data_IF_143110217573
#
_entry.id   IF_143110217573
#
_cell.length_a   1.000
_cell.length_b   1.000
_cell.length_c   1.000
_cell.angle_alpha   90.00
_cell.angle_beta   90.00
_cell.angle_gamma   90.00
#
_symmetry.space_group_name_H-M   'P 1'
#
loop_
_entity.id
_entity.type
_entity.pdbx_description
1 polymer ?
#
# COMPACT_ATOMS: atom_id res chain seq x y z
N UNK A 1 -6.00 8.46 -13.67
CA UNK A 1 -6.30 8.11 -12.27
C UNK A 1 -6.30 7.12 -11.99
N UNK A 2 -5.43 7.29 -10.75
CA UNK A 2 -4.56 5.95 -10.35
C UNK A 2 -5.47 5.25 -9.04
N UNK A 3 -6.11 6.20 -8.53
CA UNK A 3 -7.48 5.95 -7.15
C UNK A 3 -9.06 5.51 -7.53
N UNK A 4 -8.99 4.05 -6.81
CA UNK A 4 -10.22 3.56 -7.49
C UNK A 4 -11.56 4.44 -6.84
N UNK A 5 -12.55 4.47 -7.32
CA UNK A 5 -13.38 4.88 -6.61
C UNK A 5 -14.62 4.04 -5.58
N UNK A 6 -15.36 3.78 -5.01
CA UNK A 6 -16.03 3.51 -3.76
C UNK A 6 -16.59 2.18 -4.86
N UNK A 7 -17.29 2.52 -5.87
CA UNK A 7 -17.64 1.68 -6.27
C UNK A 7 -17.25 -0.10 -7.33
N UNK A 8 -15.54 0.63 -8.02
CA UNK A 8 -14.36 0.04 -8.18
C UNK A 8 -13.81 -0.83 -6.91
N UNK A 9 -13.78 -0.30 -6.07
CA UNK A 9 -13.25 -1.34 -4.89
C UNK A 9 -14.20 -2.33 -4.72
N UNK A 10 -15.65 -2.20 -4.57
CA UNK A 10 -16.05 -3.31 -4.41
C UNK A 10 -16.71 -3.95 -5.09
N UNK A 11 -16.01 -3.72 -7.03
CA UNK A 11 -16.04 -4.27 -8.00
C UNK A 11 -15.27 -5.36 -8.17
N UNK A 12 -14.20 -5.00 -7.60
CA UNK A 12 -12.78 -5.56 -7.84
C UNK A 12 -12.34 -6.72 -6.73
N UNK A 13 -12.76 -6.28 -5.08
CA UNK A 13 -13.38 -7.41 -3.85
C UNK A 13 -14.13 -8.24 -4.28
N UNK A 14 -15.13 -7.70 -4.71
CA UNK A 14 -16.59 -9.34 -5.29
C UNK A 14 -15.94 -10.09 -6.04
N UNK A 15 -15.60 -9.62 -7.21
CA UNK A 15 -14.13 -10.13 -8.05
C UNK A 15 -13.12 -11.18 -7.73
N UNK A 16 -12.52 -10.69 -6.79
CA UNK A 16 -11.41 -11.42 -6.04
C UNK A 16 -10.44 -10.43 -6.25
N UNK A 17 -10.26 -9.65 -6.74
CA UNK A 17 -9.13 -8.62 -7.35
C UNK A 17 -8.61 -8.20 -5.83
N UNK A 18 -6.99 -7.88 -5.60
CA UNK A 18 -6.79 -7.25 -4.16
C UNK A 18 -6.71 -5.60 -4.69
N UNK A 19 -7.02 -4.85 -3.31
CA UNK A 19 -7.04 -3.64 -3.33
C UNK A 19 -6.24 -3.43 -2.06
N UNK A 20 -5.27 -2.34 -2.18
CA UNK A 20 -4.38 -1.58 -1.51
C UNK A 20 -4.35 0.12 -1.63
N UNK A 21 -3.95 0.04 0.09
CA UNK A 21 -3.77 1.97 0.08
C UNK A 21 -2.54 2.00 0.81
N UNK A 22 -1.80 2.88 0.63
CA UNK A 22 -0.28 3.50 1.14
C UNK A 22 -1.34 4.60 2.38
N UNK A 23 -0.97 4.22 3.59
CA UNK A 23 -1.67 4.71 4.41
C UNK A 23 -0.32 5.99 5.51
N UNK A 24 -0.86 7.17 6.09
CA UNK A 24 0.30 7.86 6.31
C UNK A 24 1.28 7.68 6.72
N UNK A 25 2.36 7.61 6.87
CA UNK A 25 3.80 7.69 7.44
C UNK A 25 3.66 7.58 8.89
N UNK A 26 4.18 6.79 9.60
CA UNK A 26 4.73 6.61 11.03
C UNK A 26 6.27 6.75 11.33
N UNK A 27 6.62 7.15 12.26
CA UNK A 27 8.18 7.18 12.48
C UNK A 27 8.27 6.26 13.77
N UNK A 28 9.57 5.52 13.88
CA UNK A 28 9.72 4.60 15.37
C UNK A 28 11.18 4.98 15.60
N UNK A 29 11.63 5.29 16.56
CA UNK A 29 13.02 5.42 16.83
C UNK A 29 13.90 6.21 15.80
N UNK A 30 13.64 7.60 15.21
CA UNK A 30 13.67 7.72 13.74
C UNK A 30 14.27 7.25 12.49
N UNK A 31 13.40 5.57 12.39
CA UNK A 31 13.37 5.17 11.01
C UNK A 31 11.81 5.64 10.78
N UNK A 32 11.63 5.60 9.00
CA UNK A 32 10.28 5.52 8.36
C UNK A 32 9.70 4.28 8.35
N UNK A 33 8.13 4.19 8.93
CA UNK A 33 7.76 3.13 8.79
C UNK A 33 6.62 3.55 7.89
N UNK A 34 7.15 2.72 6.67
CA UNK A 34 5.53 2.45 5.36
C UNK A 34 4.92 1.69 6.20
N UNK A 35 3.41 2.71 5.82
CA UNK A 35 2.38 1.50 6.06
C UNK A 35 1.28 1.14 4.78
N UNK A 36 1.30 0.09 4.94
CA UNK A 36 -0.11 -0.35 3.64
C UNK A 36 -1.05 -1.40 3.93
N UNK A 37 -2.33 -0.90 3.44
CA UNK A 37 -3.37 -1.88 4.31
C UNK A 37 -3.66 -2.67 2.69
N UNK A 38 -4.10 -3.88 2.68
CA UNK A 38 -4.70 -4.46 1.85
C UNK A 38 -5.80 -5.63 1.93
N UNK A 39 -6.25 -5.74 1.09
CA UNK A 39 -7.47 -5.96 1.28
C UNK A 39 -7.70 -7.06 0.08
N UNK A 40 -7.97 -8.44 0.21
CA UNK A 40 -8.19 -9.57 -0.58
C UNK A 40 -9.59 -10.33 -0.33
N UNK A 41 -10.18 -10.75 -1.27
CA UNK A 41 -11.08 -12.03 -0.83
C UNK A 41 -9.76 -13.36 -0.81
N UNK A 42 -10.18 -13.91 0.63
CA UNK A 42 -9.50 -15.04 0.84
C UNK A 42 -10.36 -16.07 0.52
N UNK A 43 -11.83 -15.91 0.55
CA UNK A 43 -12.49 -17.20 0.26
C UNK A 43 -14.40 -16.81 -0.30
N UNK A 44 -14.73 -17.58 -0.99
CA UNK A 44 -16.32 -17.11 -0.96
C UNK A 44 -16.53 -16.72 0.53
N UNK A 45 -17.32 -15.41 0.30
CA UNK A 45 -17.86 -14.71 1.23
C UNK A 45 -17.17 -14.75 2.17
N UNK A 46 -15.45 -14.24 2.12
CA UNK A 46 -14.69 -14.24 3.05
C UNK A 46 -13.51 -13.25 3.06
N UNK A 47 -13.81 -11.47 3.68
CA UNK A 47 -12.78 -10.99 2.96
C UNK A 47 -11.68 -10.59 3.88
N UNK A 48 -10.55 -10.64 3.67
CA UNK A 48 -9.19 -10.16 4.65
C UNK A 48 -8.81 -9.26 4.13
N UNK A 49 -8.33 -8.24 5.48
CA UNK A 49 -7.59 -6.86 5.78
C UNK A 49 -6.40 -7.38 6.30
N UNK A 50 -5.29 -6.80 5.82
CA UNK A 50 -4.33 -7.01 6.06
C UNK A 50 -3.37 -5.38 6.51
N UNK A 51 -2.63 -4.65 7.67
CA UNK A 51 -1.77 -4.14 7.74
C UNK A 51 -0.35 -4.40 7.65
N UNK A 52 0.16 -4.22 6.61
CA UNK A 52 2.08 -4.15 6.77
C UNK A 52 2.40 -3.04 7.02
N UNK A 53 3.45 -3.01 8.17
CA UNK A 53 3.87 -1.79 8.62
C UNK A 53 5.72 -2.48 8.39
N UNK A 54 6.37 -1.74 7.10
CA UNK A 54 7.80 -2.38 7.03
C UNK A 54 8.78 -1.25 7.34
N UNK A 55 10.07 -1.30 7.52
CA UNK A 55 11.03 -0.39 7.36
C UNK A 55 10.99 -0.22 6.08
N UNK A 56 11.80 1.42 6.32
CA UNK A 56 12.28 1.96 4.40
C UNK A 56 13.55 1.21 4.32
N UNK A 57 13.43 0.32 3.72
CA UNK A 57 14.61 -0.59 3.26
C UNK A 57 14.79 -0.06 1.51
N UNK A 58 14.38 0.95 0.92
CA UNK A 58 13.67 0.91 -0.38
C UNK A 58 15.52 1.17 -0.84
N UNK A 59 15.39 1.47 -2.37
CA UNK A 59 16.54 2.02 -3.13
C UNK A 59 15.90 2.01 -4.74
N UNK A 60 16.57 2.91 -5.34
CA UNK A 60 16.52 3.46 -6.35
C UNK A 60 16.61 2.06 -7.61
N UNK A 61 16.95 1.01 -7.09
CA UNK A 61 16.33 -0.52 -7.86
C UNK A 61 15.55 -1.17 -7.01
N UNK A 62 15.01 -0.99 -6.05
CA UNK A 62 14.63 -1.72 -5.05
C UNK A 62 13.25 -0.72 -4.36
N UNK A 63 11.82 -1.08 -4.98
CA UNK A 63 10.40 -0.68 -4.05
C UNK A 63 9.46 -1.45 -4.05
N UNK A 64 9.82 -2.53 -3.74
CA UNK A 64 9.06 -3.64 -3.50
C UNK A 64 8.51 -3.89 -2.28
N UNK A 65 7.79 -3.39 -1.50
CA UNK A 65 7.10 -3.26 0.02
C UNK A 65 6.99 -4.58 0.22
N UNK A 66 6.56 -5.68 -0.35
CA UNK A 66 6.63 -6.63 -0.06
C UNK A 66 7.88 -7.63 0.79
N UNK A 67 8.84 -7.05 0.06
CA UNK A 67 10.53 -7.59 0.43
C UNK A 67 10.95 -7.15 1.70
N UNK A 68 10.68 -5.98 2.04
CA UNK A 68 10.67 -5.15 3.22
C UNK A 68 10.77 -5.75 4.11
N UNK A 69 11.40 -5.01 5.47
CA UNK A 69 11.66 -5.57 6.90
C UNK A 69 10.69 -5.45 7.16
N UNK A 70 9.62 -6.08 7.82
CA UNK A 70 8.78 -6.15 8.76
C UNK A 70 9.27 -5.32 10.52
N UNK A 71 8.23 -4.52 10.56
CA UNK A 71 8.31 -4.19 11.78
C UNK A 71 8.31 -4.82 12.93
N UNK A 72 6.80 -5.34 13.16
CA UNK A 72 6.71 -6.72 13.78
C UNK A 72 7.77 -8.11 13.26
N UNK A 73 8.26 -8.49 13.94
CA UNK A 73 8.91 -9.97 13.08
C UNK A 73 7.93 -11.21 13.65
N UNK A 74 6.82 -10.95 14.53
CA UNK A 74 5.97 -11.77 14.88
C UNK A 74 4.72 -11.97 13.40
N UNK A 75 5.04 -10.69 12.98
CA UNK A 75 3.96 -10.48 11.67
C UNK A 75 4.64 -10.13 10.29
N UNK A 76 5.47 -10.70 10.01
CA UNK A 76 6.17 -10.78 9.08
C UNK A 76 5.65 -10.47 7.66
N UNK A 77 4.08 -11.09 7.85
CA UNK A 77 3.40 -10.74 6.26
C UNK A 77 2.58 -9.56 6.85
N UNK A 78 2.52 -8.77 7.77
CA UNK A 78 1.37 -7.77 8.52
C UNK A 78 0.69 -8.67 9.00
N UNK A 79 -0.30 -8.04 10.08
CA UNK A 79 -1.22 -8.41 11.24
C UNK A 79 -2.46 -8.57 10.10
N UNK A 80 -3.37 -9.46 10.46
CA UNK A 80 -4.45 -9.99 9.61
C UNK A 80 -6.03 -10.40 10.43
N UNK A 81 -6.80 -9.48 9.64
CA UNK A 81 -8.52 -9.39 10.29
C UNK A 81 -9.15 -10.53 9.14
N UNK A 82 -10.42 -10.83 9.45
CA UNK A 82 -11.37 -11.78 8.29
C UNK A 82 -12.56 -11.15 8.42
N UNK A 83 -13.59 -10.87 7.81
CA UNK A 83 -14.79 -10.08 7.80
C UNK A 83 -15.35 -11.03 6.28
N UNK A 84 -17.20 -11.04 6.94
CA UNK A 84 -18.27 -11.80 5.92
C UNK A 84 -18.17 -10.67 5.14
N UNK A 85 -18.25 -9.51 5.04
CA UNK A 85 -18.47 -8.53 4.02
C UNK A 85 -17.55 -7.37 3.58
N UNK A 86 -18.10 -7.18 2.27
CA UNK A 86 -16.77 -6.22 2.07
C UNK A 86 -16.79 -4.98 2.87
N UNK A 87 -18.39 -4.43 2.83
CA UNK A 87 -18.48 -3.26 3.96
C UNK A 87 -17.92 -3.47 5.66
N UNK A 88 -18.31 -4.38 6.27
CA UNK A 88 -17.53 -4.48 7.30
C UNK A 88 -16.22 -4.42 7.02
N UNK A 89 -14.97 -5.19 6.16
CA UNK A 89 -13.65 -4.83 5.77
C UNK A 89 -13.03 -3.32 5.29
N UNK A 90 -13.55 -3.05 4.57
CA UNK A 90 -13.52 -1.19 4.71
C UNK A 90 -13.80 -0.37 5.97
N UNK A 91 -15.14 -0.69 6.37
CA UNK A 91 -15.20 0.07 7.39
C UNK A 91 -14.36 0.09 8.82
N UNK A 92 -13.37 -1.40 8.74
CA UNK A 92 -12.80 -1.73 9.61
C UNK A 92 -11.23 -0.88 9.21
N UNK A 93 -10.95 -1.25 7.88
CA UNK A 93 -9.83 -0.56 7.14
C UNK A 93 -10.12 0.73 7.85
N UNK A 94 -11.15 1.47 7.55
CA UNK A 94 -11.13 3.21 7.76
C UNK A 94 -11.16 3.55 9.35
N UNK A 95 -11.79 2.92 10.01
CA UNK A 95 -11.74 3.51 11.34
C UNK A 95 -11.04 3.02 12.25
N UNK A 96 -10.70 1.57 12.04
CA UNK A 96 -9.48 1.11 13.11
C UNK A 96 -8.01 1.62 12.16
N UNK A 97 -7.57 1.45 11.06
CA UNK A 97 -6.24 1.36 10.61
C UNK A 97 -6.22 2.76 9.99
N UNK A 98 -6.82 3.56 10.05
CA UNK A 98 -6.77 5.16 9.43
C UNK A 98 -6.91 4.87 7.77
N UNK A 99 -7.48 3.82 6.92
CA UNK A 99 -7.68 3.80 5.94
C UNK A 99 -8.91 5.69 4.83
N UNK A 100 -8.55 5.60 3.53
CA UNK A 100 -9.33 6.99 3.22
C UNK A 100 -10.25 6.00 2.16
N UNK A 101 -11.50 6.14 2.27
CA UNK A 101 -12.49 5.44 0.82
C UNK A 101 -11.89 6.18 -0.84
N UNK A 102 -11.00 7.42 -0.65
CA UNK A 102 -11.06 7.67 -2.36
C UNK A 102 -9.24 7.65 -2.39
N UNK A 103 -8.64 6.63 -1.69
CA UNK A 103 -6.80 6.08 -1.62
C UNK A 103 -6.43 5.35 -2.61
N UNK A 104 -7.82 4.15 -2.37
CA UNK A 104 -7.50 2.78 -2.54
C UNK A 104 -6.98 2.67 -4.03
N UNK A 105 -6.05 1.55 -4.60
CA UNK A 105 -5.41 1.54 -6.11
C UNK A 105 -5.59 0.10 -6.01
N UNK A 106 -5.20 -0.46 -7.22
CA UNK A 106 -5.20 -1.95 -7.34
C UNK A 106 -3.92 -2.32 -7.11
N UNK A 107 -3.49 -3.73 -7.00
CA UNK A 107 -2.27 -3.91 -6.16
C UNK A 107 -0.98 -3.72 -6.53
N UNK A 108 0.11 -3.80 -6.15
CA UNK A 108 1.35 -3.23 -6.60
C UNK A 108 1.33 -1.93 -6.92
N UNK A 109 0.37 -0.86 -7.09
CA UNK A 109 0.09 0.70 -7.26
C UNK A 109 1.05 1.25 -6.23
N UNK A 110 0.32 0.47 -4.66
CA UNK A 110 1.26 1.21 -3.59
C UNK A 110 3.08 1.08 -3.59
N UNK A 111 3.47 0.32 -4.56
CA UNK A 111 4.90 0.81 -4.00
C UNK A 111 5.21 1.76 -5.49
N UNK A 112 4.43 2.29 -6.49
CA UNK A 112 4.79 3.16 -7.49
C UNK A 112 4.22 4.64 -6.38
N UNK A 113 3.24 4.64 -5.38
CA UNK A 113 3.26 5.75 -4.49
C UNK A 113 4.10 5.86 -3.44
N UNK A 114 4.75 4.96 -3.15
CA UNK A 114 5.54 5.03 -1.85
C UNK A 114 6.83 5.45 -2.69
N UNK A 115 7.49 4.95 -3.79
CA UNK A 115 8.58 5.79 -4.05
C UNK A 115 8.25 7.83 -4.47
N UNK A 116 6.91 7.83 -5.47
CA UNK A 116 6.72 9.26 -5.16
C UNK A 116 6.49 9.79 -3.89
N UNK A 117 6.44 9.67 -3.13
CA UNK A 117 5.97 10.12 -1.87
C UNK A 117 7.18 10.53 -0.73
N UNK A 118 8.34 9.03 -0.90
CA UNK A 118 9.19 9.52 0.20
C UNK A 118 10.59 9.48 -0.49
N UNK A 119 10.51 8.90 -1.75
CA UNK A 119 11.71 9.15 -2.83
C UNK A 119 11.67 9.35 -4.12
N UNK A 120 11.43 10.87 -4.21
CA UNK A 120 10.95 11.57 -5.54
C UNK A 120 12.10 11.95 -6.82
N UNK A 121 12.89 11.73 -5.29
CA UNK A 121 14.35 11.73 -6.31
C UNK A 121 15.10 10.62 -7.17
N UNK A 122 14.36 9.59 -6.75
CA UNK A 122 14.54 8.20 -7.71
C UNK A 122 13.82 7.96 -8.61
N UNK A 123 12.77 9.16 -8.74
CA UNK A 123 12.00 9.06 -10.27
C UNK A 123 13.24 9.73 -11.05
N UNK A 124 13.79 9.37 -12.37
CA UNK A 124 14.24 10.33 -13.48
C UNK A 124 13.61 11.30 -13.64
N UNK A 125 14.22 12.73 -13.62
CA UNK A 125 13.54 13.31 -14.42
C UNK A 125 13.36 13.30 -16.15
N UNK A 126 12.21 13.80 -16.11
CA UNK A 126 11.43 12.93 -17.74
C UNK A 126 12.79 13.54 -19.13
N UNK A 127 13.50 14.49 -18.45
CA UNK A 127 14.49 15.25 -19.81
C UNK A 127 16.03 14.74 -18.55
N UNK A 128 17.04 14.32 -18.83
CA UNK A 128 18.57 14.24 -17.99
C UNK A 128 18.68 15.95 -18.89
N UNK A 129 19.27 16.61 -17.78
CA UNK A 129 19.87 17.93 -18.41
C UNK A 129 21.02 18.16 -19.64
N UNK A 130 20.65 18.56 -20.50
CA UNK A 130 21.44 18.91 -22.04
C UNK A 130 22.91 18.86 -21.91
N UNK A 131 23.71 17.96 -21.92
CA UNK A 131 25.31 18.32 -21.48
C UNK A 131 25.33 19.19 -22.30
N UNK A 132 26.06 20.38 -22.24
CA UNK A 132 26.75 21.16 -23.66
C UNK A 132 27.83 20.63 -23.42
N UNK A 133 27.67 19.93 -24.89
CA UNK A 133 29.39 19.97 -25.34
C UNK A 133 30.10 20.70 -25.01
N UNK A 134 31.14 20.36 -24.71
CA UNK A 134 32.60 21.06 -24.90
C UNK A 134 33.19 20.99 -26.58
#
# INVERSE_FOLDING_TARGET
MRHLTDLDVRINLAAGRDVEQLLPERHEVDQLVIRHVSLERSRPDCWKVRLCEVFDNGSPDFIDLYEFEAVDPDFPFGEEWTFDSIEGALAFAKDALGASHDRYVNRGVVQDEYQERYHPEWVAPPFPPLTRGD
#
